data_IF_118800997431
#
_entry.id   IF_118800997431
#
_cell.length_a   1.000
_cell.length_b   1.000
_cell.length_c   1.000
_cell.angle_alpha   90.00
_cell.angle_beta   90.00
_cell.angle_gamma   90.00
#
_symmetry.space_group_name_H-M   'P 1'
#
loop_
_entity.id
_entity.type
_entity.pdbx_description
1 polymer ?
#
# COMPACT_ATOMS: atom_id res chain seq x y z
N UNK A 1 -13.56 -77.57 -30.76
CA UNK A 1 -13.96 -76.69 -32.49
C UNK A 1 -14.58 -75.40 -32.08
N UNK A 2 -13.97 -74.54 -31.72
CA UNK A 2 -14.67 -72.75 -31.52
C UNK A 2 -13.73 -72.42 -31.33
N UNK A 3 -13.08 -71.23 -31.77
CA UNK A 3 -12.35 -70.17 -31.76
C UNK A 3 -12.87 -69.02 -31.14
N UNK A 4 -13.08 -68.90 -29.84
CA UNK A 4 -13.25 -67.27 -29.56
C UNK A 4 -12.09 -66.33 -29.51
N UNK A 5 -12.43 -65.14 -30.78
CA UNK A 5 -11.80 -64.51 -30.60
C UNK A 5 -11.47 -63.24 -29.36
N UNK A 6 -10.63 -63.04 -28.50
CA UNK A 6 -10.47 -61.83 -27.70
C UNK A 6 -10.27 -60.65 -28.32
N UNK A 7 -11.11 -59.65 -28.48
CA UNK A 7 -10.68 -58.29 -28.68
C UNK A 7 -10.81 -57.54 -27.35
N UNK A 8 -9.00 -57.13 -26.97
CA UNK A 8 -8.61 -56.33 -26.32
C UNK A 8 -8.83 -54.60 -26.66
N UNK A 9 -9.95 -53.95 -25.97
CA UNK A 9 -10.39 -52.58 -26.11
C UNK A 9 -9.46 -51.96 -25.58
N UNK A 10 -8.02 -51.43 -25.88
CA UNK A 10 -7.36 -50.26 -25.77
C UNK A 10 -7.92 -48.92 -25.03
N UNK A 11 -8.67 -48.44 -23.75
CA UNK A 11 -9.04 -47.25 -23.15
C UNK A 11 -7.61 -46.53 -23.33
N UNK A 12 -7.97 -45.30 -24.39
CA UNK A 12 -7.35 -44.30 -24.30
C UNK A 12 -7.41 -43.39 -23.46
N UNK A 13 -6.75 -43.05 -22.03
CA UNK A 13 -7.42 -42.02 -21.11
C UNK A 13 -6.37 -41.06 -21.27
N UNK A 14 -7.21 -40.16 -22.25
CA UNK A 14 -6.53 -38.41 -22.29
C UNK A 14 -6.41 -37.88 -20.73
N UNK A 15 -5.41 -37.53 -20.20
CA UNK A 15 -5.45 -37.60 -19.25
C UNK A 15 -5.60 -35.66 -19.56
N UNK A 16 -6.27 -34.40 -19.46
CA UNK A 16 -6.16 -33.10 -19.61
C UNK A 16 -5.49 -32.66 -18.86
N UNK A 17 -4.03 -32.49 -18.46
CA UNK A 17 -3.19 -31.34 -17.92
C UNK A 17 -4.14 -30.40 -18.14
N UNK A 18 -5.38 -29.26 -17.39
CA UNK A 18 -5.34 -28.31 -17.21
C UNK A 18 -4.35 -27.53 -16.69
N UNK A 19 -3.25 -26.76 -17.55
CA UNK A 19 -2.83 -25.88 -16.47
C UNK A 19 -3.44 -24.65 -16.52
N UNK A 20 -3.64 -24.40 -15.21
CA UNK A 20 -3.90 -23.09 -14.80
C UNK A 20 -3.03 -22.21 -14.69
N UNK A 21 -3.28 -21.49 -15.36
CA UNK A 21 -2.10 -20.08 -15.31
C UNK A 21 -2.65 -19.59 -14.61
N UNK A 22 -2.13 -19.83 -12.99
CA UNK A 22 -2.16 -18.96 -11.99
C UNK A 22 -1.80 -17.66 -12.26
N UNK A 23 -2.14 -16.80 -12.66
CA UNK A 23 -1.15 -15.33 -13.20
C UNK A 23 -0.39 -15.13 -11.67
N UNK A 24 0.92 -15.44 -11.86
CA UNK A 24 1.92 -15.36 -10.80
C UNK A 24 2.27 -13.62 -10.51
N UNK A 25 2.32 -13.06 -11.73
CA UNK A 25 2.11 -11.88 -12.13
C UNK A 25 1.46 -10.38 -10.72
N UNK A 26 0.13 -11.22 -11.16
CA UNK A 26 -0.70 -10.37 -9.68
C UNK A 26 -0.64 -10.19 -8.65
N UNK A 27 -0.29 -11.75 -8.28
CA UNK A 27 0.05 -11.99 -6.63
C UNK A 27 1.54 -10.96 -6.14
N UNK A 28 2.50 -11.26 -7.06
CA UNK A 28 4.23 -10.28 -6.64
C UNK A 28 3.28 -8.83 -6.62
N UNK A 29 2.63 -7.96 -7.70
CA UNK A 29 1.99 -6.55 -7.55
C UNK A 29 1.64 -6.35 -6.19
N UNK A 30 0.90 -7.56 -5.94
CA UNK A 30 -0.46 -7.56 -4.53
C UNK A 30 0.65 -7.17 -3.62
N UNK A 31 1.50 -8.39 -3.44
CA UNK A 31 2.43 -8.36 -2.17
C UNK A 31 3.50 -7.16 -2.13
N UNK A 32 3.31 -6.37 -3.09
CA UNK A 32 4.55 -5.24 -2.82
C UNK A 32 3.70 -4.06 -3.04
N UNK A 33 2.15 -4.18 -3.37
CA UNK A 33 1.29 -2.97 -2.18
C UNK A 33 0.93 -3.20 -1.17
N UNK A 34 1.32 -4.40 -0.85
CA UNK A 34 0.12 -4.66 0.43
C UNK A 34 1.21 -5.05 1.39
N UNK A 35 2.81 -4.80 1.20
CA UNK A 35 4.01 -4.70 2.37
C UNK A 35 4.34 -3.31 3.03
N UNK A 36 4.41 -2.14 2.57
CA UNK A 36 4.59 -0.66 2.75
C UNK A 36 4.11 -0.73 4.41
N UNK A 37 5.05 -0.95 5.32
CA UNK A 37 4.56 -0.24 6.73
C UNK A 37 4.34 0.78 6.85
N UNK A 38 3.29 1.48 6.86
CA UNK A 38 2.99 2.54 7.05
C UNK A 38 3.82 3.63 8.41
N UNK A 39 3.63 3.19 8.91
CA UNK A 39 4.49 3.46 10.65
C UNK A 39 6.11 3.27 10.60
N UNK A 40 6.31 2.54 9.97
CA UNK A 40 7.67 2.32 9.81
C UNK A 40 8.14 3.52 9.00
N UNK A 41 7.61 3.35 7.61
CA UNK A 41 7.84 4.71 6.91
C UNK A 41 7.58 5.76 7.85
N UNK A 42 6.79 6.32 8.54
CA UNK A 42 6.32 7.16 9.19
C UNK A 42 7.83 8.12 10.16
N UNK A 43 8.31 6.47 10.87
CA UNK A 43 9.23 6.71 11.77
C UNK A 43 10.84 7.28 11.21
N UNK A 44 10.92 6.71 10.28
CA UNK A 44 12.10 6.33 9.01
C UNK A 44 11.85 8.00 8.66
N UNK A 45 11.18 8.56 8.14
CA UNK A 45 11.34 10.05 7.30
C UNK A 45 10.60 10.79 7.78
N UNK A 46 9.17 10.87 8.39
CA UNK A 46 8.49 11.93 8.55
C UNK A 46 8.30 12.24 10.40
N UNK A 47 8.96 11.44 11.61
CA UNK A 47 8.40 11.82 12.69
C UNK A 47 9.31 12.82 13.43
N UNK A 48 10.40 12.88 13.07
CA UNK A 48 11.63 14.17 13.81
C UNK A 48 11.07 15.11 13.74
N UNK A 49 9.87 15.20 12.73
CA UNK A 49 9.33 16.90 12.44
C UNK A 49 7.25 16.55 12.97
N UNK A 50 6.85 15.55 12.85
CA UNK A 50 5.75 15.43 13.22
C UNK A 50 5.07 14.60 14.60
N UNK A 51 5.94 14.40 15.45
CA UNK A 51 6.03 13.67 16.75
C UNK A 51 6.42 15.13 17.46
N UNK A 52 7.72 16.20 16.70
CA UNK A 52 7.82 16.52 18.07
C UNK A 52 7.35 18.07 17.82
N UNK A 53 6.92 18.45 16.80
CA UNK A 53 6.34 19.53 16.35
C UNK A 53 7.25 20.91 15.75
N UNK A 54 8.39 20.20 15.17
CA UNK A 54 9.43 20.71 15.05
C UNK A 54 8.83 21.45 13.65
N UNK A 55 9.56 22.89 13.75
CA UNK A 55 9.26 23.98 12.82
C UNK A 55 7.72 24.01 12.20
N UNK A 56 6.95 24.04 13.53
CA UNK A 56 5.25 24.22 13.46
C UNK A 56 4.12 22.99 12.83
N UNK A 57 5.77 21.72 12.70
CA UNK A 57 4.74 20.82 12.07
C UNK A 57 3.74 19.76 12.42
N UNK A 58 2.48 19.86 12.07
CA UNK A 58 1.51 19.18 13.01
C UNK A 58 1.96 17.88 13.51
N UNK A 59 1.45 17.73 14.63
CA UNK A 59 2.10 16.63 15.25
C UNK A 59 0.78 15.38 15.30
N UNK A 60 1.44 13.87 15.09
CA UNK A 60 0.73 13.21 15.00
C UNK A 60 -0.18 12.36 16.19
N UNK A 61 -1.31 12.30 16.18
CA UNK A 61 -2.50 11.85 17.04
C UNK A 61 -3.01 12.96 17.84
N UNK A 62 -2.61 14.21 17.09
CA UNK A 62 -2.82 15.54 17.69
C UNK A 62 -4.20 16.28 16.81
N UNK A 63 -5.30 16.46 17.14
CA UNK A 63 -6.02 16.63 15.87
C UNK A 63 -6.15 18.27 15.65
N UNK A 64 -6.26 18.72 16.75
CA UNK A 64 -5.86 20.58 17.11
C UNK A 64 -4.27 20.97 16.40
N UNK A 65 -3.79 20.38 16.26
CA UNK A 65 -2.68 20.62 15.32
C UNK A 65 -3.21 20.80 13.94
N UNK A 66 -3.39 19.99 13.58
CA UNK A 66 -4.43 19.65 11.99
C UNK A 66 -5.52 20.77 11.37
N UNK A 67 -6.03 20.86 12.48
CA UNK A 67 -7.34 21.92 12.73
C UNK A 67 -7.61 23.04 11.09
N UNK A 68 -6.27 23.49 10.93
CA UNK A 68 -6.08 24.82 10.06
C UNK A 68 -5.95 24.25 8.47
N UNK A 69 -6.19 22.81 8.79
CA UNK A 69 -5.10 21.85 7.57
C UNK A 69 -6.49 20.33 7.67
N UNK A 70 -7.32 19.93 8.04
CA UNK A 70 -7.77 19.07 8.30
C UNK A 70 -9.25 19.15 7.30
N UNK A 71 -9.68 20.57 7.19
CA UNK A 71 -10.59 20.70 5.87
C UNK A 71 -10.20 20.54 4.73
N UNK A 72 -8.89 19.90 4.49
CA UNK A 72 -8.44 19.43 3.21
C UNK A 72 -8.43 17.91 3.09
N UNK A 73 -8.78 17.07 1.94
CA UNK A 73 -9.14 16.10 1.72
C UNK A 73 -7.78 15.53 1.69
N UNK A 74 -8.01 14.00 2.05
CA UNK A 74 -6.32 13.06 2.29
C UNK A 74 -5.66 13.16 0.86
N UNK A 75 -6.38 13.61 -0.23
CA UNK A 75 -5.41 13.58 -1.17
C UNK A 75 -4.68 14.68 -1.21
N UNK A 76 -5.54 15.82 -1.01
CA UNK A 76 -4.43 16.77 -0.73
C UNK A 76 -3.54 17.00 0.00
N UNK A 77 -3.67 16.21 1.48
CA UNK A 77 -2.81 16.63 2.23
C UNK A 77 -1.17 15.47 1.77
N UNK A 78 -1.62 14.24 1.11
CA UNK A 78 -0.75 13.38 -0.06
C UNK A 78 -0.23 14.25 -0.43
N UNK A 79 -0.29 14.72 -1.00
CA UNK A 79 0.04 15.73 -2.36
C UNK A 79 0.93 16.30 -1.78
N UNK A 80 0.77 17.72 -0.96
CA UNK A 80 1.43 18.50 0.05
C UNK A 80 2.68 17.38 0.64
N UNK A 81 2.68 15.68 0.97
CA UNK A 81 3.62 15.62 1.89
C UNK A 81 4.33 15.39 0.59
N UNK A 82 3.82 14.89 -0.40
CA UNK A 82 5.46 14.48 -1.67
C UNK A 82 5.73 16.49 -2.53
N UNK A 83 4.83 17.05 -2.31
CA UNK A 83 5.54 18.39 -2.91
C UNK A 83 6.26 19.72 -2.27
N UNK A 84 5.83 19.17 -1.07
CA UNK A 84 6.30 20.61 -0.16
C UNK A 84 5.06 21.23 0.20
N UNK A 85 4.63 21.64 1.67
CA UNK A 85 3.86 22.69 2.10
C UNK A 85 4.66 23.78 2.94
N UNK A 86 4.45 24.70 2.85
CA UNK A 86 4.72 26.11 3.43
C UNK A 86 6.52 25.87 4.23
N UNK A 87 6.83 25.46 5.30
CA UNK A 87 8.03 25.52 6.15
C UNK A 87 8.29 23.74 5.95
N UNK A 88 7.13 22.86 5.13
CA UNK A 88 7.26 21.58 5.02
C UNK A 88 7.77 20.98 3.66
N UNK A 89 9.26 20.52 3.43
CA UNK A 89 9.87 19.93 2.30
C UNK A 89 9.32 18.77 1.79
N UNK A 90 9.36 19.30 0.47
CA UNK A 90 8.79 17.90 -0.53
C UNK A 90 9.36 16.36 0.45
N UNK A 91 8.40 15.43 0.57
CA UNK A 91 8.71 14.59 1.01
C UNK A 91 9.70 14.75 1.95
N UNK A 92 9.72 14.81 2.98
CA UNK A 92 10.48 15.35 4.23
C UNK A 92 12.04 15.68 4.07
N UNK A 93 12.28 16.02 2.88
CA UNK A 93 13.51 16.66 2.62
C UNK A 93 14.62 15.85 2.07
N UNK A 94 13.86 13.92 1.81
CA UNK A 94 14.50 13.15 0.93
C UNK A 94 13.62 12.75 -0.30
N UNK A 95 14.48 13.57 -1.37
CA UNK A 95 13.58 13.55 -2.49
C UNK A 95 13.30 12.16 -3.22
N UNK A 96 14.39 11.80 -3.26
CA UNK A 96 14.39 10.39 -3.78
C UNK A 96 13.33 9.20 -3.12
N UNK A 97 12.68 9.48 -2.23
CA UNK A 97 11.42 8.96 -1.89
C UNK A 97 10.31 8.55 -2.39
N UNK A 98 10.09 7.30 -2.73
CA UNK A 98 9.03 7.03 -3.68
C UNK A 98 7.52 7.31 -3.13
N UNK A 99 7.00 7.64 -4.34
CA UNK A 99 5.59 8.48 -3.53
C UNK A 99 4.75 7.06 -2.44
N UNK A 100 4.77 5.96 -3.06
CA UNK A 100 4.62 4.81 -2.22
C UNK A 100 4.61 4.67 -0.67
N UNK A 101 6.01 5.35 -0.59
CA UNK A 101 6.47 5.40 0.64
C UNK A 101 6.21 6.71 1.64
N UNK A 102 6.28 7.60 1.02
CA UNK A 102 5.43 8.63 1.37
C UNK A 102 3.78 9.09 1.53
N UNK A 103 3.26 8.37 0.27
CA UNK A 103 1.73 7.87 0.61
C UNK A 103 1.46 6.78 1.92
N UNK A 104 2.05 6.17 2.29
CA UNK A 104 1.96 5.04 3.60
C UNK A 104 1.91 5.83 4.60
N UNK A 105 3.27 5.93 4.44
CA UNK A 105 3.73 7.07 6.15
C UNK A 105 2.36 8.33 6.14
N UNK A 106 1.87 9.22 5.46
CA UNK A 106 1.09 9.88 5.54
C UNK A 106 -0.33 8.87 5.65
N UNK A 107 -0.62 8.25 5.20
CA UNK A 107 -1.58 7.69 5.73
C UNK A 107 -1.67 7.10 7.53
N UNK A 108 -0.84 6.42 7.53
CA UNK A 108 -0.81 5.99 8.97
C UNK A 108 -0.77 7.23 9.52
N UNK A 109 -0.01 8.66 10.27
CA UNK A 109 -0.23 9.87 10.04
C UNK A 109 -2.19 10.12 10.48
N UNK A 110 -2.65 10.27 9.23
CA UNK A 110 -4.14 10.60 9.09
C UNK A 110 -4.88 9.40 9.74
N UNK A 111 -4.67 8.14 10.04
CA UNK A 111 -5.56 7.46 10.59
C UNK A 111 -5.42 7.55 12.12
N UNK A 112 -3.90 7.78 12.54
CA UNK A 112 -4.04 7.50 14.30
C UNK A 112 -4.48 8.76 14.45
N UNK A 113 -4.16 10.08 13.85
CA UNK A 113 -4.80 11.63 14.13
C UNK A 113 -6.28 11.27 13.78
N UNK A 114 -6.97 10.75 13.08
CA UNK A 114 -8.34 11.09 12.23
C UNK A 114 -9.00 9.64 12.34
N UNK A 115 -9.19 8.42 13.55
CA UNK A 115 -9.79 7.17 13.62
C UNK A 115 -11.19 7.02 13.09
N UNK A 116 -11.79 8.31 13.36
CA UNK A 116 -13.14 8.26 12.46
C UNK A 116 -13.04 9.03 11.92
N UNK A 117 -12.93 9.29 10.46
CA UNK A 117 -12.46 10.16 9.27
C UNK A 117 -13.25 9.01 8.46
N UNK A 118 -13.97 9.53 7.29
CA UNK A 118 -14.90 8.73 6.39
C UNK A 118 -13.64 8.62 5.54
N UNK A 119 -13.77 7.37 4.61
CA UNK A 119 -12.90 7.10 3.70
C UNK A 119 -13.27 7.76 2.60
N UNK A 120 -12.46 8.50 1.68
CA UNK A 120 -12.52 9.48 0.19
C UNK A 120 -13.12 8.10 -0.97
#
# INVERSE_FOLDING_TARGET
MRKTAFLIAAGFALASCAHGDAGAGDDADRLSAGSINGEAAYREHCAVCHETGMLGAPREGEPQDWQARSSLWQAVLMEHAKTGYFEMPARGGKTELPDEIVNAAAEYMLEITFPNRPED
#
